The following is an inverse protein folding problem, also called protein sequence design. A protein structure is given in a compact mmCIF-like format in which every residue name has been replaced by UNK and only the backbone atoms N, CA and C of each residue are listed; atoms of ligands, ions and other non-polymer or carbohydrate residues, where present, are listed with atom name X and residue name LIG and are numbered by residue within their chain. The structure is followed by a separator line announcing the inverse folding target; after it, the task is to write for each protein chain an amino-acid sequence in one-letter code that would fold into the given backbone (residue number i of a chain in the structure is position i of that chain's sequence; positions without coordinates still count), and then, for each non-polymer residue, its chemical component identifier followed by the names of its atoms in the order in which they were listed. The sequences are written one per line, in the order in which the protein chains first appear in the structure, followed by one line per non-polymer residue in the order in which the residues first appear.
data_IF_617960058206
#
_entry.id   IF_617960058206
#
_cell.length_a   1.000
_cell.length_b   1.000
_cell.length_c   1.000
_cell.angle_alpha   90.00
_cell.angle_beta   90.00
_cell.angle_gamma   90.00
#
_symmetry.space_group_name_H-M   'P 1'
#
loop_
_entity.id
_entity.type
_entity.pdbx_description
1 polymer ?
#
# COMPACT_ATOMS: atom_id res chain seq x y z
N UNK A 1 -9.76 8.15 13.39
CA UNK A 1 -9.22 6.70 12.54
C UNK A 1 -10.69 5.88 12.69
N UNK A 2 -10.80 5.75 11.13
CA UNK A 2 -12.34 4.07 11.20
C UNK A 2 -11.45 3.33 11.89
N UNK A 3 -12.51 2.18 12.56
CA UNK A 3 -11.39 0.97 13.07
C UNK A 3 -11.52 0.19 11.36
N UNK A 4 -10.51 -0.21 11.44
CA UNK A 4 -10.19 -1.61 10.77
C UNK A 4 -10.54 -2.77 11.27
N UNK A 5 -11.61 -3.20 10.30
CA UNK A 5 -12.49 -4.41 10.17
C UNK A 5 -11.81 -5.58 9.37
N UNK A 6 -10.62 -5.85 8.90
CA UNK A 6 -9.80 -6.53 8.25
C UNK A 6 -9.21 -7.11 9.04
N UNK A 7 -9.37 -8.99 8.73
CA UNK A 7 -8.05 -9.25 9.46
C UNK A 7 -7.52 -11.09 8.28
N UNK A 8 -8.05 -10.43 7.30
CA UNK A 8 -6.94 -11.15 5.92
C UNK A 8 -5.95 -10.96 5.97
N UNK A 9 -4.92 -10.44 7.25
CA UNK A 9 -3.56 -10.16 6.39
C UNK A 9 -2.68 -11.16 7.92
N UNK A 10 -2.99 -12.86 7.56
CA UNK A 10 -2.26 -13.30 8.78
C UNK A 10 -1.44 -14.22 8.10
N UNK A 11 -0.36 -14.66 8.37
CA UNK A 11 0.94 -15.78 7.76
C UNK A 11 0.54 -17.01 8.43
N UNK A 12 0.14 -18.29 7.30
CA UNK A 12 -0.27 -19.39 8.38
C UNK A 12 0.76 -20.13 7.55
N UNK A 13 1.40 -21.36 8.36
CA UNK A 13 2.63 -22.08 8.13
C UNK A 13 2.76 -22.91 6.36
N UNK A 14 1.09 -22.59 5.61
CA UNK A 14 0.99 -23.34 4.59
C UNK A 14 0.96 -22.22 3.95
N UNK A 15 1.09 -20.53 3.84
CA UNK A 15 1.07 -19.18 2.29
C UNK A 15 1.14 -17.84 3.30
N UNK A 16 0.50 -17.62 1.95
CA UNK A 16 -0.45 -15.97 2.51
C UNK A 16 -1.65 -16.14 1.92
N UNK A 17 -2.26 -15.32 2.59
CA UNK A 17 -3.41 -14.67 2.17
C UNK A 17 -3.13 -13.88 0.79
N UNK A 18 -4.02 -14.14 -0.52
CA UNK A 18 -3.95 -13.52 -1.33
C UNK A 18 -5.25 -12.67 -1.87
N UNK A 19 -5.11 -11.43 -2.56
CA UNK A 19 -6.35 -10.48 -2.80
C UNK A 19 -6.72 -11.32 -4.13
N UNK A 20 -8.19 -11.30 -4.19
CA UNK A 20 -8.50 -11.40 -5.30
C UNK A 20 -9.78 -10.95 -6.30
N UNK A 21 -9.65 -10.82 -7.48
CA UNK A 21 -10.94 -10.15 -8.45
C UNK A 21 -12.01 -9.79 -7.55
N UNK A 22 -12.45 -10.71 -6.94
CA UNK A 22 -14.05 -10.57 -6.07
C UNK A 22 -13.88 -9.67 -4.50
N UNK A 23 -12.71 -9.62 -4.43
CA UNK A 23 -12.39 -8.95 -3.15
C UNK A 23 -12.50 -7.29 -3.39
N UNK A 24 -12.64 -6.73 -4.64
CA UNK A 24 -12.83 -5.43 -5.04
C UNK A 24 -13.58 -5.12 -4.71
N UNK A 25 -13.98 -3.10 -4.62
CA UNK A 25 -14.99 -2.41 -4.27
C UNK A 25 -15.75 -2.36 -5.55
N UNK A 26 -16.82 -2.26 -5.70
CA UNK A 26 -17.33 -1.80 -6.74
C UNK A 26 -17.96 -0.10 -6.19
N UNK A 27 -17.35 0.81 -7.59
CA UNK A 27 -17.16 2.25 -7.15
C UNK A 27 -18.62 2.90 -7.46
N UNK A 28 -18.52 4.03 -6.54
CA UNK A 28 -19.70 4.73 -7.20
C UNK A 28 -19.15 5.70 -7.57
N UNK A 29 -20.30 6.61 -8.01
CA UNK A 29 -19.87 7.96 -9.12
C UNK A 29 -19.03 8.87 -9.05
N UNK A 30 -18.41 8.98 -7.91
CA UNK A 30 -17.54 10.34 -7.17
C UNK A 30 -16.39 9.46 -7.04
N UNK A 31 -16.12 8.10 -7.17
CA UNK A 31 -15.06 7.21 -7.15
C UNK A 31 -14.52 7.49 -8.45
N UNK A 32 -15.40 6.64 -9.55
CA UNK A 32 -15.56 7.16 -10.64
C UNK A 32 -15.17 7.91 -11.61
N UNK A 33 -15.11 9.53 -11.34
CA UNK A 33 -14.91 10.63 -11.10
C UNK A 33 -13.55 10.84 -11.48
N UNK A 34 -13.06 10.71 -9.41
CA UNK A 34 -11.33 10.17 -9.37
C UNK A 34 -10.82 10.02 -10.19
N UNK A 35 -11.10 8.53 -10.15
CA UNK A 35 -10.34 7.32 -11.33
C UNK A 35 -9.75 7.84 -12.56
N UNK A 36 -10.89 9.30 -13.17
CA UNK A 36 -10.33 9.46 -14.53
C UNK A 36 -9.86 10.90 -13.85
N UNK A 37 -9.12 11.27 -13.28
CA UNK A 37 -8.14 12.53 -12.95
C UNK A 37 -7.17 12.54 -13.91
N UNK A 38 -6.97 13.27 -15.19
CA UNK A 38 -6.12 13.23 -16.14
C UNK A 38 -4.32 13.23 -15.77
N UNK A 39 -4.08 13.61 -14.83
CA UNK A 39 -2.77 13.56 -14.04
C UNK A 39 -2.28 12.18 -14.01
N UNK A 40 -3.77 11.33 -12.96
CA UNK A 40 -3.19 10.12 -12.12
C UNK A 40 -3.64 9.22 -13.80
N UNK A 41 -4.61 9.23 -14.87
CA UNK A 41 -4.11 8.51 -15.95
C UNK A 41 -3.16 8.60 -16.76
N UNK A 42 -2.73 9.88 -16.93
CA UNK A 42 -0.62 10.38 -17.61
C UNK A 42 -0.10 9.48 -16.55
N UNK A 43 0.20 9.31 -15.44
CA UNK A 43 1.14 8.82 -14.49
C UNK A 43 0.82 6.86 -14.92
N UNK A 44 -0.42 6.90 -14.82
CA UNK A 44 -0.83 5.58 -15.05
C UNK A 44 -0.14 4.76 -16.53
N UNK A 45 -0.64 5.67 -17.10
CA UNK A 45 0.20 5.35 -18.96
C UNK A 45 1.85 5.63 -19.09
N UNK A 46 2.16 6.08 -18.20
CA UNK A 46 3.66 6.03 -18.31
C UNK A 46 4.11 4.99 -17.49
N UNK A 47 3.70 4.90 -16.17
CA UNK A 47 3.75 3.28 -15.74
C UNK A 47 4.21 2.24 -16.55
N UNK A 48 2.61 2.11 -17.14
CA UNK A 48 2.61 0.61 -17.74
C UNK A 48 3.04 1.06 -19.28
N UNK A 49 4.79 2.05 -19.39
CA UNK A 49 5.25 2.01 -20.78
C UNK A 49 6.28 0.72 -20.62
N UNK A 50 7.00 0.44 -21.79
CA UNK A 50 7.60 -0.19 -22.02
C UNK A 50 9.45 -0.05 -21.21
N UNK A 51 10.02 0.94 -20.96
CA UNK A 51 10.63 1.71 -20.51
C UNK A 51 10.31 1.03 -18.74
N UNK A 52 9.53 0.88 -18.18
CA UNK A 52 8.85 0.98 -17.05
C UNK A 52 8.88 -0.32 -16.59
N UNK A 53 9.25 -1.70 -17.39
CA UNK A 53 8.49 -3.02 -17.29
C UNK A 53 9.75 -3.27 -16.05
N UNK A 54 9.26 -4.41 -15.21
CA UNK A 54 10.47 -4.85 -14.20
C UNK A 54 9.94 -3.87 -12.94
N UNK A 55 9.77 -2.34 -13.34
CA UNK A 55 9.84 -1.49 -11.84
C UNK A 55 8.44 -2.10 -11.06
N UNK A 56 8.50 -1.10 -10.04
CA UNK A 56 7.43 -1.14 -9.16
C UNK A 56 7.75 0.19 -8.23
N UNK A 57 6.44 0.37 -7.46
CA UNK A 57 6.13 1.61 -7.26
C UNK A 57 5.22 1.75 -5.72
N UNK A 58 5.97 1.80 -4.62
CA UNK A 58 5.00 1.91 -3.16
C UNK A 58 4.28 2.81 -3.03
N UNK A 59 2.58 3.03 -3.79
CA UNK A 59 1.87 4.15 -2.79
C UNK A 59 1.67 4.08 -1.35
N UNK A 60 2.70 4.84 -0.47
CA UNK A 60 2.29 4.56 0.38
C UNK A 60 1.41 5.35 0.93
N UNK A 61 1.00 6.45 0.88
CA UNK A 61 -0.48 7.12 1.38
C UNK A 61 -1.77 5.72 1.02
N UNK A 62 -1.43 5.03 -0.31
CA UNK A 62 -2.37 4.58 -0.10
C UNK A 62 -2.44 2.59 -0.06
N UNK A 63 -1.34 2.25 0.40
CA UNK A 63 -1.10 1.26 1.45
C UNK A 63 -0.80 -0.10 0.15
N UNK A 64 -0.68 -0.21 -1.01
CA UNK A 64 -0.17 -1.42 -1.54
C UNK A 64 0.92 -0.70 -2.88
N UNK A 65 1.32 -1.75 -3.30
CA UNK A 65 3.11 -1.64 -4.54
C UNK A 65 2.18 -1.84 -5.56
N UNK A 66 2.32 -1.13 -6.48
CA UNK A 66 2.26 -1.94 -8.23
C UNK A 66 3.39 -2.64 -8.92
N UNK A 67 3.65 -3.74 -9.61
CA UNK A 67 5.06 -3.39 -10.56
C UNK A 67 4.21 -4.30 -11.88
N UNK A 68 5.13 -3.24 -12.43
CA UNK A 68 4.79 -3.79 -14.05
C UNK A 68 5.76 -5.01 -14.89
N UNK A 69 4.68 -5.82 -14.74
CA UNK A 69 4.52 -6.75 -15.21
C UNK A 69 5.18 -7.22 -16.94
N UNK A 70 4.59 -5.92 -17.56
CA UNK A 70 5.28 -5.90 -19.28
C UNK A 70 3.82 -5.81 -19.92
N UNK A 71 3.70 -5.73 -20.80
CA UNK A 71 2.54 -5.99 -21.83
C UNK A 71 1.03 -5.42 -21.30
N UNK A 72 1.66 -4.09 -21.13
CA UNK A 72 0.04 -3.59 -20.03
C UNK A 72 -0.27 -3.79 -19.14
N UNK A 73 0.37 -4.52 -18.22
CA UNK A 73 -0.10 -5.48 -16.60
C UNK A 73 0.59 -4.47 -15.86
N UNK A 74 -0.25 -4.14 -15.10
CA UNK A 74 0.33 -3.68 -13.71
C UNK A 74 -0.10 -5.33 -12.38
N UNK A 75 0.90 -5.33 -11.65
CA UNK A 75 0.55 -6.50 -10.63
C UNK A 75 0.28 -5.76 -9.47
N UNK A 76 -0.87 -5.91 -8.61
CA UNK A 76 -0.56 -6.21 -7.23
C UNK A 76 0.12 -6.83 -6.48
N UNK A 77 1.58 -6.70 -6.22
CA UNK A 77 2.59 -7.18 -5.40
C UNK A 77 2.29 -7.56 -3.52
N UNK A 78 1.74 -6.32 -3.05
CA UNK A 78 1.54 -6.01 -1.42
C UNK A 78 0.62 -5.16 -1.59
N UNK A 79 -0.30 -4.93 -0.66
CA UNK A 79 -1.41 -4.44 0.25
C UNK A 79 -1.33 -4.67 1.69
N UNK A 80 -1.55 -3.76 2.12
CA UNK A 80 -2.17 -3.29 3.81
C UNK A 80 -3.56 -4.04 4.03
N UNK A 81 -3.91 -5.23 4.70
CA UNK A 81 -5.42 -5.71 4.93
C UNK A 81 -6.17 -4.33 5.64
N UNK A 82 -6.42 -3.47 5.10
CA UNK A 82 -7.04 -1.81 5.38
C UNK A 82 -8.26 -1.65 4.56
N UNK A 83 -9.49 -1.52 4.59
CA UNK A 83 -10.61 -1.47 3.56
C UNK A 83 -10.47 -0.20 2.72
N UNK A 84 -9.70 0.93 3.23
CA UNK A 84 -9.31 2.26 2.70
C UNK A 84 -8.18 1.53 1.85
N UNK A 85 -7.30 1.06 2.28
CA UNK A 85 -6.31 0.39 0.91
C UNK A 85 -7.21 -0.28 -0.09
N UNK A 86 -8.29 -1.16 0.16
CA UNK A 86 -9.26 -2.12 -0.51
C UNK A 86 -9.50 -1.04 -1.88
N UNK A 87 -9.88 0.20 -1.00
CA UNK A 87 -10.67 0.86 -1.95
C UNK A 87 -10.03 2.43 -3.03
N UNK A 88 -9.07 2.40 -1.98
CA UNK A 88 -7.77 3.05 -3.34
C UNK A 88 -7.26 2.12 -4.06
N UNK A 89 -6.93 1.16 -4.29
CA UNK A 89 -7.00 -0.35 -5.34
C UNK A 89 -7.37 0.11 -5.99
N UNK A 90 -9.26 -0.34 -5.66
CA UNK A 90 -10.12 -0.05 -6.84
C UNK A 90 -10.24 1.02 -7.44
N UNK A 91 -9.87 2.23 -6.91
CA UNK A 91 -9.91 3.61 -7.81
C UNK A 91 -8.82 3.19 -8.63
N UNK A 92 -7.17 2.56 -8.16
CA UNK A 92 -6.36 2.52 -9.17
C UNK A 92 -6.57 1.70 -10.19
N UNK A 93 -7.24 0.43 -10.07
CA UNK A 93 -7.73 -0.45 -10.76
C UNK A 93 -8.46 0.38 -11.93
N UNK A 94 -9.39 1.36 -12.15
CA UNK A 94 -10.25 1.84 -13.24
C UNK A 94 -9.02 3.19 -13.72
N UNK A 95 -8.46 3.74 -13.25
CA UNK A 95 -7.45 4.34 -13.61
C UNK A 95 -6.84 3.84 -14.44
N UNK A 96 -5.96 2.72 -13.86
CA UNK A 96 -5.29 1.59 -14.62
C UNK A 96 -5.66 1.45 -16.20
N UNK A 97 -7.25 0.82 -15.64
CA UNK A 97 -8.22 0.69 -17.09
C UNK A 97 -8.49 2.29 -18.22
N UNK A 98 -8.50 3.19 -17.57
CA UNK A 98 -8.57 4.79 -18.93
C UNK A 98 -7.01 4.43 -18.85
N UNK A 99 -5.55 4.39 -18.24
CA UNK A 99 -4.49 4.13 -18.96
C UNK A 99 -4.40 3.14 -20.57
N UNK A 100 -5.30 2.60 -20.51
CA UNK A 100 -5.45 1.43 -21.65
C UNK A 100 -4.93 -0.10 -21.12
N UNK A 101 -4.55 0.01 -19.48
CA UNK A 101 -3.87 -1.43 -18.92
C UNK A 101 -4.80 -2.28 -18.44
N UNK A 102 -4.25 -3.34 -17.48
CA UNK A 102 -5.48 -3.95 -16.52
C UNK A 102 -4.07 -4.55 -15.37
N UNK A 103 -4.88 -4.71 -14.23
CA UNK A 103 -4.59 -5.20 -12.63
C UNK A 103 -4.86 -6.61 -12.58
N UNK A 104 -3.40 -7.16 -12.27
CA UNK A 104 -3.34 -8.64 -12.07
C UNK A 104 -3.28 -8.90 -10.31
N UNK A 105 -3.69 -9.39 -9.48
CA UNK A 105 -3.74 -9.42 -8.01
C UNK A 105 -3.50 -11.24 -7.74
N UNK A 106 -4.65 -12.12 -7.45
CA UNK A 106 -3.86 -13.18 -7.54
C UNK A 106 -3.00 -14.25 -8.68
N UNK A 107 -2.07 -14.74 -8.25
CA UNK A 107 -1.85 -14.99 -7.06
C UNK A 107 -0.26 -14.29 -6.74
N UNK A 108 -0.74 -12.87 -7.40
CA UNK A 108 0.91 -12.12 -6.54
C UNK A 108 0.49 -11.16 -5.65
N UNK A 109 -0.62 -11.22 -5.04
CA UNK A 109 -0.87 -9.89 -4.15
C UNK A 109 -0.50 -10.95 -2.40
N UNK A 110 0.25 -10.49 -2.27
CA UNK A 110 0.26 -10.66 -0.12
C UNK A 110 -0.27 -9.91 0.44
N UNK A 111 -1.21 -10.00 1.51
CA UNK A 111 -2.17 -9.09 2.17
C UNK A 111 -1.39 -9.71 3.01
N UNK A 112 -0.72 -8.08 3.72
CA UNK A 112 0.19 -7.86 4.77
C UNK A 112 -0.74 -7.39 5.80
N UNK A 113 -0.47 -7.67 7.14
CA UNK A 113 -1.63 -7.42 8.33
C UNK A 113 -1.00 -5.57 8.56
N UNK A 114 -1.91 -4.72 8.71
CA UNK A 114 -2.00 -3.49 9.50
C UNK A 114 -1.02 -3.28 10.52
N UNK A 115 0.29 -3.22 10.52
CA UNK A 115 0.63 -2.87 11.91
C UNK A 115 -0.12 -2.30 12.77
N UNK A 116 -0.23 -2.73 14.24
CA UNK A 116 -1.22 -2.44 15.07
C UNK A 116 -0.59 -0.38 15.23
N UNK A 117 -1.09 -0.04 15.46
CA UNK A 117 -0.79 1.73 15.64
C UNK A 117 0.74 1.48 16.86
N UNK A 118 1.59 1.07 15.98
CA UNK A 118 2.89 1.18 17.25
C UNK A 118 2.57 2.86 17.74
N UNK A 119 2.52 2.79 19.16
CA UNK A 119 2.35 3.58 20.41
C UNK A 119 3.20 4.25 20.35
N UNK A 120 3.32 5.71 19.55
CA UNK A 120 4.48 6.87 19.27
C UNK A 120 4.51 6.33 20.90
N UNK A 121 6.08 6.12 20.99
CA UNK A 121 6.74 6.33 22.07
C UNK A 121 6.37 7.91 22.40
N UNK A 122 5.33 8.09 23.91
CA UNK A 122 5.78 9.38 24.78
C UNK A 122 6.89 9.88 24.67
N UNK A 123 7.20 11.05 24.17
CA UNK A 123 8.46 11.78 24.36
C UNK A 123 8.38 11.91 26.15
N UNK A 124 9.14 10.84 26.20
CA UNK A 124 9.67 10.63 27.69
C UNK A 124 10.51 11.77 28.23
N UNK A 125 9.96 12.69 28.95
CA UNK A 125 10.82 14.07 28.94
C UNK A 125 12.18 13.93 29.57
N UNK A 126 13.10 14.37 29.25
CA UNK A 126 14.52 14.31 29.00
C UNK A 126 14.93 14.57 30.39
N UNK A 127 15.01 12.80 31.36
CA UNK A 127 15.54 13.22 32.67
C UNK A 127 17.19 13.76 32.29
N UNK A 128 17.48 15.07 32.59
CA UNK A 128 19.19 15.81 32.57
C UNK A 128 19.28 14.70 33.83
N UNK A 129 20.37 13.97 33.16
CA UNK A 129 21.27 13.36 34.89
C UNK A 129 22.78 14.41 34.41
N UNK A 130 23.32 15.28 35.04
CA UNK A 130 24.18 15.96 35.07
C UNK A 130 25.48 15.49 36.25
N UNK A 131 26.24 14.67 35.07
CA UNK A 131 27.31 14.43 35.56
C UNK A 131 27.97 13.65 37.11
N UNK A 132 28.70 12.66 36.80
CA UNK A 132 29.43 11.64 37.87
C UNK A 132 30.11 12.76 37.66
N UNK A 133 30.46 13.23 39.63
CA UNK A 133 31.74 14.06 39.76
C UNK A 133 32.88 12.97 39.94
N UNK A 134 34.10 13.10 39.52
CA UNK A 134 35.06 11.92 39.41
C UNK A 134 35.55 12.48 41.02
N UNK A 135 35.96 10.77 41.24
CA UNK A 135 37.03 10.36 42.30
C UNK A 135 38.05 10.65 42.43
N UNK A 136 38.61 10.60 43.78
CA UNK A 136 39.85 11.48 44.28
C UNK A 136 41.38 10.79 43.82
N UNK A 137 42.15 11.42 44.37
CA UNK A 137 43.59 10.74 44.85
C UNK A 137 44.33 10.79 43.75
N UNK A 138 45.56 11.44 43.99
CA UNK A 138 47.14 11.19 43.97
C UNK A 138 47.72 12.85 44.33
#
# INVERSE_FOLDING_TARGET
MEKNTRTKGNYLQAGYHTLHENDMLELNASQLHQAAAPNDVEYMREFLSKEEVGRYHWFENLGFTLQNAGAGILRCIHIVDHEAAILSLSIVRQTIEFAGGRLELAPYTVIRPMADAVEEPQESEEQEVAQVVGMEVA
#
